data_IF_186202231445
#
_entry.id   IF_186202231445
#
_cell.length_a   1.000
_cell.length_b   1.000
_cell.length_c   1.000
_cell.angle_alpha   90.00
_cell.angle_beta   90.00
_cell.angle_gamma   90.00
#
_symmetry.space_group_name_H-M   'P 1'
#
loop_
_entity.id
_entity.type
_entity.pdbx_description
1 polymer ?
#
# COMPACT_ATOMS: atom_id res chain seq x y z
N UNK A 1 19.43 -18.36 -3.63
CA UNK A 1 19.46 -17.92 -2.48
C UNK A 1 18.74 -17.09 -2.82
N UNK A 2 17.70 -16.03 -3.20
CA UNK A 2 17.15 -14.91 -3.34
C UNK A 2 16.58 -14.31 -2.20
N UNK A 3 17.02 -13.35 -1.47
CA UNK A 3 16.41 -12.66 -0.09
C UNK A 3 15.77 -11.40 -0.53
N UNK A 4 13.85 -11.76 0.22
CA UNK A 4 13.34 -11.25 -0.57
C UNK A 4 12.59 -9.79 0.03
N UNK A 5 13.34 -9.67 1.66
CA UNK A 5 13.53 -8.05 2.21
C UNK A 5 14.16 -8.88 3.68
N UNK A 6 14.12 -6.93 4.14
CA UNK A 6 15.08 -7.07 5.31
C UNK A 6 13.97 -6.49 6.69
N UNK A 7 13.98 -7.07 7.50
CA UNK A 7 12.96 -5.84 8.97
C UNK A 7 14.40 -4.68 9.34
N UNK A 8 14.91 -4.49 8.58
CA UNK A 8 15.70 -3.26 9.48
C UNK A 8 15.04 -1.76 9.04
N UNK A 9 14.71 -1.04 9.81
CA UNK A 9 14.49 0.60 9.55
C UNK A 9 15.41 1.27 10.01
N UNK A 10 16.72 0.92 10.39
CA UNK A 10 17.73 1.62 10.79
C UNK A 10 18.15 2.20 9.64
N UNK A 11 17.88 3.17 9.10
CA UNK A 11 18.80 3.71 8.17
C UNK A 11 19.45 3.54 6.78
N UNK A 12 20.40 2.43 7.01
CA UNK A 12 21.11 2.34 5.97
C UNK A 12 20.65 1.32 5.03
N UNK A 13 19.29 0.29 5.08
CA UNK A 13 18.87 -0.24 3.80
C UNK A 13 17.32 -0.38 4.30
N UNK A 14 16.94 1.08 3.87
CA UNK A 14 15.38 1.38 4.01
C UNK A 14 14.45 0.77 3.07
N UNK A 15 13.79 -0.06 3.82
CA UNK A 15 12.69 -1.28 3.58
C UNK A 15 11.40 0.00 3.06
N UNK A 16 11.43 0.79 2.23
CA UNK A 16 10.43 1.55 2.36
C UNK A 16 9.17 1.28 2.18
N UNK A 17 9.13 -0.57 1.56
CA UNK A 17 7.30 -0.85 1.69
C UNK A 17 7.19 -1.16 2.82
N UNK A 18 7.80 -1.19 4.32
CA UNK A 18 7.59 -1.71 5.40
C UNK A 18 7.75 -0.74 6.28
N UNK A 19 8.57 0.37 5.84
CA UNK A 19 8.47 1.95 6.44
C UNK A 19 6.80 2.27 6.19
N UNK A 20 6.68 2.57 4.54
CA UNK A 20 5.54 3.20 3.99
C UNK A 20 4.33 2.55 5.20
N UNK A 21 4.15 0.84 4.99
CA UNK A 21 3.05 0.55 5.54
C UNK A 21 3.34 0.91 7.13
N UNK A 22 3.71 1.09 7.68
CA UNK A 22 3.84 1.06 9.71
C UNK A 22 3.75 2.93 9.84
N UNK A 23 3.50 3.53 8.62
CA UNK A 23 3.20 4.99 8.75
C UNK A 23 1.80 5.19 8.19
N UNK A 24 0.94 4.19 7.44
CA UNK A 24 -0.19 3.73 7.10
C UNK A 24 -0.97 3.13 8.44
N UNK A 25 -0.66 2.61 9.10
CA UNK A 25 -0.81 1.67 10.19
C UNK A 25 -1.45 2.72 11.35
N UNK A 26 -0.13 3.46 11.85
CA UNK A 26 0.02 4.47 12.91
C UNK A 26 -1.27 5.33 12.53
N UNK A 27 -0.89 6.32 11.32
CA UNK A 27 -1.73 7.51 10.82
C UNK A 27 -2.89 6.94 11.05
N UNK A 28 -3.52 5.41 10.47
CA UNK A 28 -5.05 5.49 10.48
C UNK A 28 -5.38 5.39 11.91
N UNK A 29 -4.72 4.13 12.75
CA UNK A 29 -4.90 4.33 14.50
C UNK A 29 -5.21 5.44 15.05
N UNK A 30 -4.06 6.31 14.76
CA UNK A 30 -4.23 8.22 15.26
C UNK A 30 -5.72 8.51 14.60
N UNK A 31 -5.89 8.29 13.79
CA UNK A 31 -6.98 8.91 12.68
C UNK A 31 -8.15 8.79 13.60
N UNK A 32 -8.44 7.08 13.99
CA UNK A 32 -9.91 6.60 14.31
C UNK A 32 -9.92 6.73 15.74
N UNK A 33 -8.24 7.17 16.48
CA UNK A 33 -8.94 7.43 17.96
C UNK A 33 -9.24 8.61 18.05
N UNK A 34 -8.43 10.30 16.87
CA UNK A 34 -9.17 11.30 17.22
C UNK A 34 -10.57 11.65 16.85
N UNK A 35 -11.38 10.27 15.74
CA UNK A 35 -12.66 10.30 15.85
C UNK A 35 -13.38 10.23 16.59
N UNK A 36 -13.36 9.30 17.55
CA UNK A 36 -13.73 8.91 18.89
C UNK A 36 -13.82 9.86 19.85
N UNK A 37 -12.51 10.76 19.90
CA UNK A 37 -12.18 11.90 21.29
C UNK A 37 -12.94 13.23 20.97
N UNK A 38 -13.06 13.08 19.84
CA UNK A 38 -13.23 14.52 19.34
C UNK A 38 -14.49 15.00 18.23
N UNK A 39 -15.22 15.91 18.23
CA UNK A 39 -16.42 16.32 16.86
C UNK A 39 -15.64 16.54 15.59
N UNK A 40 -14.36 17.48 15.93
CA UNK A 40 -13.70 17.81 14.72
C UNK A 40 -12.28 17.21 15.03
N UNK A 41 -11.52 17.27 13.70
CA UNK A 41 -10.18 16.58 13.62
C UNK A 41 -9.72 17.37 12.50
N UNK A 42 -8.41 17.80 13.24
CA UNK A 42 -7.47 18.81 12.57
C UNK A 42 -6.66 17.95 11.57
N UNK A 43 -6.85 18.79 10.49
CA UNK A 43 -5.95 18.18 9.04
C UNK A 43 -6.35 17.27 8.40
N UNK A 44 -7.96 16.48 9.00
CA UNK A 44 -8.64 15.33 8.44
C UNK A 44 -8.78 15.03 7.16
N UNK A 45 -8.44 16.15 6.24
CA UNK A 45 -8.13 15.75 5.10
C UNK A 45 -6.90 15.25 4.13
N UNK A 46 -6.39 15.80 4.78
CA UNK A 46 -4.48 15.58 4.63
C UNK A 46 -3.74 14.31 5.34
N UNK A 47 -4.83 14.18 6.41
CA UNK A 47 -4.30 12.88 7.41
C UNK A 47 -4.97 11.55 6.21
N UNK A 48 -6.42 11.78 5.74
CA UNK A 48 -6.63 10.59 4.89
C UNK A 48 -5.72 10.19 3.48
N UNK A 49 -5.51 11.77 3.03
CA UNK A 49 -4.56 11.57 1.67
C UNK A 49 -3.18 11.09 2.36
N UNK A 50 -2.65 11.25 3.41
CA UNK A 50 -1.12 11.16 3.85
C UNK A 50 -1.51 8.93 3.97
N UNK A 51 -2.45 8.91 4.37
CA UNK A 51 -3.07 7.12 4.72
C UNK A 51 -3.18 6.55 3.62
N UNK A 52 -3.58 7.19 2.48
CA UNK A 52 -4.01 6.79 0.58
C UNK A 52 -2.25 6.81 0.41
N UNK A 53 -1.94 7.87 0.62
CA UNK A 53 -0.12 7.92 0.09
C UNK A 53 0.80 6.87 0.41
N UNK A 54 0.63 6.34 1.87
CA UNK A 54 1.73 5.44 2.65
C UNK A 54 1.11 4.54 1.97
N UNK A 55 -0.22 4.02 1.84
CA UNK A 55 -0.34 2.44 1.64
C UNK A 55 -0.23 2.21 0.44
N UNK A 56 -0.18 3.25 -0.13
CA UNK A 56 -0.22 2.81 -1.88
C UNK A 56 0.97 2.94 -2.51
N UNK A 57 2.12 3.46 -1.39
CA UNK A 57 3.15 3.24 -1.98
C UNK A 57 3.92 2.16 -1.19
N UNK A 58 3.99 2.00 0.03
CA UNK A 58 4.06 0.41 0.29
C UNK A 58 3.74 -0.90 -0.34
N UNK A 59 2.42 -0.60 -0.67
CA UNK A 59 2.35 -1.56 -1.89
C UNK A 59 2.62 -1.93 -3.05
N UNK A 60 3.00 -0.52 -3.71
CA UNK A 60 3.64 -0.58 -4.95
C UNK A 60 5.03 -0.80 -4.57
N UNK A 61 5.82 -0.66 -3.67
CA UNK A 61 7.53 -0.82 -3.25
C UNK A 61 6.85 -2.76 -3.08
N UNK A 62 6.06 -3.41 -2.60
CA UNK A 62 6.09 -4.63 -2.10
C UNK A 62 5.98 -5.25 -3.84
N UNK A 63 5.12 -4.76 -4.32
CA UNK A 63 5.10 -5.24 -6.01
C UNK A 63 6.68 -4.94 -6.49
N UNK A 64 6.52 -3.91 -6.55
CA UNK A 64 8.06 -3.49 -7.95
C UNK A 64 8.76 -4.62 -7.18
N UNK A 65 9.61 -4.34 -5.97
CA UNK A 65 10.61 -5.14 -5.41
C UNK A 65 10.95 -6.85 -5.47
N UNK A 66 9.50 -7.00 -5.18
CA UNK A 66 9.20 -8.88 -5.61
C UNK A 66 8.26 -9.14 -6.69
N UNK A 67 9.15 -8.66 -7.74
CA UNK A 67 8.25 -8.57 -9.30
C UNK A 67 9.03 -10.19 -9.12
N UNK A 68 8.72 -11.07 -9.57
CA UNK A 68 9.05 -12.74 -10.44
C UNK A 68 9.87 -12.36 -11.53
N UNK A 69 9.37 -11.71 -12.26
CA UNK A 69 10.35 -11.36 -13.55
C UNK A 69 10.98 -10.28 -13.83
N UNK A 70 11.95 -10.07 -13.16
CA UNK A 70 12.46 -8.61 -13.26
C UNK A 70 13.15 -8.76 -14.96
N UNK A 71 12.75 -7.74 -15.32
CA UNK A 71 13.62 -7.03 -16.86
C UNK A 71 14.14 -5.53 -16.47
N UNK A 72 14.55 -5.36 -17.97
CA UNK A 72 15.20 -4.26 -17.67
C UNK A 72 14.54 -3.05 -17.71
N UNK A 73 13.02 -2.94 -17.81
CA UNK A 73 11.78 -2.47 -16.95
C UNK A 73 10.57 -2.89 -15.99
N UNK A 74 10.93 -2.05 -14.68
CA UNK A 74 10.52 -2.52 -14.22
C UNK A 74 8.45 -2.46 -14.52
N UNK A 75 7.78 -3.66 -14.61
CA UNK A 75 5.95 -3.43 -15.05
C UNK A 75 5.39 -2.54 -13.83
N UNK A 76 4.65 -1.87 -14.55
CA UNK A 76 3.69 -0.93 -13.15
C UNK A 76 3.01 -1.85 -12.31
N UNK A 77 2.68 -1.38 -10.96
CA UNK A 77 2.34 -2.19 -10.08
C UNK A 77 0.91 -2.97 -10.15
N UNK A 78 0.05 -2.13 -11.65
CA UNK A 78 -1.31 -3.36 -12.00
C UNK A 78 -0.95 -4.10 -12.27
N UNK A 79 -0.08 -4.47 -13.44
CA UNK A 79 0.51 -5.27 -14.49
C UNK A 79 1.27 -6.05 -13.63
N UNK A 80 1.64 -6.31 -12.32
CA UNK A 80 2.62 -7.72 -11.47
C UNK A 80 1.26 -7.92 -10.59
N UNK A 81 0.47 -6.90 -10.52
CA UNK A 81 -0.43 -8.10 -9.10
C UNK A 81 -1.59 -8.20 -10.34
N UNK A 82 -1.90 -8.14 -11.89
CA UNK A 82 -2.67 -8.65 -12.18
C UNK A 82 -2.17 -9.82 -12.62
N UNK A 83 -0.71 -10.22 -12.87
CA UNK A 83 -0.05 -11.62 -13.23
C UNK A 83 -0.07 -12.33 -11.78
N UNK A 84 0.04 -12.23 -11.01
CA UNK A 84 0.20 -12.24 -9.74
C UNK A 84 -1.77 -13.11 -9.23
N UNK A 85 -2.23 -12.31 -10.07
CA UNK A 85 -3.80 -12.84 -9.99
C UNK A 85 -4.16 -14.34 -10.92
N UNK A 86 -3.75 -14.02 -11.83
CA UNK A 86 -3.89 -14.99 -12.83
C UNK A 86 -2.64 -16.20 -12.54
N UNK A 87 -1.71 -15.62 -12.07
CA UNK A 87 -0.91 -17.04 -12.21
C UNK A 87 -1.06 -18.06 -10.84
N UNK A 88 -1.73 -17.34 -9.79
CA UNK A 88 -2.50 -18.00 -8.47
C UNK A 88 -3.55 -18.58 -8.53
N UNK A 89 -4.70 -18.60 -9.74
CA UNK A 89 -5.76 -18.12 -10.10
C UNK A 89 -6.85 -17.69 -8.48
N UNK A 90 -6.51 -16.82 -8.56
CA UNK A 90 -7.14 -15.88 -7.60
C UNK A 90 -8.45 -14.93 -8.18
N UNK A 91 -9.18 -14.44 -7.58
CA UNK A 91 -10.47 -14.03 -7.54
C UNK A 91 -10.19 -12.84 -8.93
N UNK A 92 -10.94 -12.66 -10.23
CA UNK A 92 -10.57 -11.66 -10.79
C UNK A 92 -11.15 -10.69 -10.76
N UNK A 93 -11.80 -10.07 -9.96
CA UNK A 93 -12.39 -9.03 -9.36
C UNK A 93 -11.48 -8.20 -8.92
N UNK A 94 -10.27 -8.71 -8.22
CA UNK A 94 -9.31 -7.87 -7.71
C UNK A 94 -8.53 -6.73 -8.05
N UNK A 95 -8.15 -7.12 -10.33
CA UNK A 95 -8.02 -6.59 -11.20
C UNK A 95 -8.85 -5.34 -11.14
N UNK A 96 -9.93 -5.43 -10.80
CA UNK A 96 -10.67 -4.08 -11.18
C UNK A 96 -10.43 -3.38 -9.48
N UNK A 97 -10.84 -4.05 -8.43
CA UNK A 97 -10.16 -2.97 -7.45
C UNK A 97 -8.79 -2.28 -7.20
N UNK A 98 -7.97 -3.44 -7.55
CA UNK A 98 -6.57 -2.90 -7.89
C UNK A 98 -6.03 -1.90 -8.40
N UNK A 99 -7.47 -1.70 -9.90
CA UNK A 99 -6.78 -0.65 -10.92
C UNK A 99 -7.11 1.19 -10.09
N UNK A 100 -8.42 0.83 -9.14
CA UNK A 100 -9.13 1.82 -8.79
C UNK A 100 -8.33 1.84 -7.20
N UNK A 101 -7.53 1.20 -6.35
CA UNK A 101 -6.74 1.46 -5.49
C UNK A 101 -5.83 2.51 -6.23
N UNK A 102 -5.01 1.60 -7.61
CA UNK A 102 -3.91 2.29 -7.51
C UNK A 102 -4.11 3.93 -8.52
N UNK A 103 -4.96 4.18 -8.93
CA UNK A 103 -5.53 5.02 -9.49
C UNK A 103 -5.76 6.50 -8.54
N UNK A 104 -6.09 5.56 -7.74
CA UNK A 104 -6.35 6.48 -6.53
C UNK A 104 -4.82 7.11 -5.68
N UNK A 105 -3.99 5.82 -5.70
CA UNK A 105 -3.16 6.69 -4.89
C UNK A 105 -2.30 7.78 -5.70
N UNK A 106 -2.16 7.08 -6.80
CA UNK A 106 -1.61 8.05 -8.07
C UNK A 106 -1.87 9.15 -8.14
N UNK A 107 -3.52 9.55 -7.81
CA UNK A 107 -3.88 11.13 -8.08
C UNK A 107 -3.89 11.72 -6.51
N UNK A 108 -3.56 11.25 -5.84
CA UNK A 108 -3.41 11.67 -3.83
C UNK A 108 -1.83 12.19 -3.83
N UNK A 109 -0.89 10.97 -4.48
CA UNK A 109 0.52 10.91 -4.51
C UNK A 109 1.16 12.58 -5.57
N UNK A 110 0.03 12.85 -6.46
CA UNK A 110 0.59 13.95 -7.02
C UNK A 110 -0.32 15.32 -6.94
N UNK A 111 -0.60 15.24 -5.57
CA UNK A 111 -1.76 16.40 -5.07
C UNK A 111 -2.71 16.45 -6.35
N UNK A 112 -3.38 15.51 -7.31
CA UNK A 112 -4.01 16.19 -8.70
C UNK A 112 -3.44 17.16 -9.68
N UNK A 113 -2.08 17.50 -9.34
CA UNK A 113 -1.10 17.90 -10.53
C UNK A 113 -1.15 17.14 -11.61
N UNK A 114 -2.18 17.50 -12.69
CA UNK A 114 -1.85 17.30 -14.18
C UNK A 114 -1.60 18.47 -14.35
N UNK A 115 -0.96 18.56 -15.71
CA UNK A 115 -0.32 19.51 -16.78
C UNK A 115 -1.87 20.34 -16.89
N UNK A 116 -2.48 19.66 -17.00
CA UNK A 116 -4.19 20.70 -16.68
C UNK A 116 -4.93 20.86 -16.04
N UNK A 117 -4.41 20.70 -14.71
CA UNK A 117 -5.32 20.86 -13.54
C UNK A 117 -6.47 19.87 -13.18
N UNK A 118 -6.86 19.33 -14.38
CA UNK A 118 -8.26 18.11 -14.09
C UNK A 118 -8.36 17.58 -13.00
N UNK A 119 -7.65 16.70 -12.16
CA UNK A 119 -7.48 16.02 -11.25
C UNK A 119 -7.67 16.64 -9.91
N UNK A 120 -7.36 17.68 -9.69
CA UNK A 120 -7.24 18.65 -8.48
C UNK A 120 -8.96 18.46 -7.49
N UNK A 121 -9.83 18.14 -8.31
CA UNK A 121 -11.35 17.95 -8.00
C UNK A 121 -10.86 15.93 -7.62
N UNK A 122 -10.63 15.75 -7.72
CA UNK A 122 -10.84 14.18 -7.39
C UNK A 122 -9.98 14.11 -5.74
N UNK A 123 -8.83 14.76 -5.44
CA UNK A 123 -8.64 14.88 -3.75
C UNK A 123 -9.64 15.49 -3.36
N UNK A 124 -10.44 16.24 -3.70
CA UNK A 124 -11.02 17.13 -2.70
C UNK A 124 -12.11 16.23 -2.86
N UNK A 125 -12.50 14.29 -3.23
CA UNK A 125 -13.26 13.48 -3.09
C UNK A 125 -13.34 12.45 -1.87
N UNK A 126 -11.75 12.71 -1.61
CA UNK A 126 -11.37 11.92 -0.37
C UNK A 126 -12.35 11.68 0.51
N UNK A 127 -12.77 10.98 0.76
CA UNK A 127 -13.42 10.87 2.80
C UNK A 127 -13.07 9.91 3.35
N UNK A 128 -13.79 9.89 4.59
CA UNK A 128 -13.09 8.65 5.77
C UNK A 128 -13.15 7.31 5.02
N UNK A 129 -14.60 7.17 4.51
CA UNK A 129 -15.14 5.96 3.57
C UNK A 129 -14.07 5.31 2.90
N UNK A 130 -13.82 5.97 1.87
CA UNK A 130 -13.03 5.78 0.94
C UNK A 130 -11.46 5.94 1.42
N UNK A 131 -11.36 6.29 2.26
CA UNK A 131 -9.68 5.91 2.83
C UNK A 131 -9.50 5.00 3.66
N UNK A 132 -10.64 4.31 4.06
CA UNK A 132 -11.07 2.89 4.81
C UNK A 132 -10.93 1.70 3.91
N UNK A 133 -11.45 2.32 3.17
CA UNK A 133 -11.63 1.05 1.66
C UNK A 133 -10.31 0.82 1.25
N UNK A 134 -9.94 1.95 0.78
CA UNK A 134 -8.25 1.97 -0.53
C UNK A 134 -7.37 1.50 1.27
N UNK A 135 -7.26 2.05 2.39
CA UNK A 135 -6.35 1.21 3.70
C UNK A 135 -6.70 -0.23 3.67
N UNK A 136 -7.72 -0.88 3.96
CA UNK A 136 -8.16 -2.19 4.01
C UNK A 136 -7.73 -2.91 2.80
N UNK A 137 -8.18 -2.51 1.63
CA UNK A 137 -7.54 -2.96 0.53
C UNK A 137 -6.27 -3.52 0.47
N UNK A 138 -5.51 -2.46 0.95
CA UNK A 138 -4.24 -2.21 0.34
C UNK A 138 -3.41 -3.12 1.21
N UNK A 139 -3.86 -3.46 3.21
CA UNK A 139 -3.26 -4.56 3.67
C UNK A 139 -4.15 -6.35 3.23
N UNK A 140 -5.14 -6.00 2.34
CA UNK A 140 -5.35 -7.80 2.30
C UNK A 140 -4.52 -7.61 0.70
N UNK A 141 -4.07 -6.74 0.07
CA UNK A 141 -2.80 -6.96 -1.35
C UNK A 141 -1.74 -7.58 -0.41
N UNK A 142 -1.40 -6.50 0.69
CA UNK A 142 -0.25 -6.93 1.46
C UNK A 142 -0.18 -8.72 1.81
N UNK A 143 -1.28 -9.07 2.73
CA UNK A 143 -1.90 -10.05 2.87
C UNK A 143 -1.64 -11.41 1.84
N UNK A 144 -2.14 -10.80 1.24
CA UNK A 144 -2.38 -11.45 -0.39
C UNK A 144 -1.06 -11.66 -0.97
N UNK A 145 0.06 -10.99 -1.43
CA UNK A 145 1.46 -11.32 -1.70
C UNK A 145 2.35 -11.57 -0.86
N UNK A 146 2.42 -11.52 0.80
CA UNK A 146 2.86 -12.30 1.37
C UNK A 146 2.71 -13.72 1.52
N UNK A 147 1.28 -13.97 1.35
CA UNK A 147 0.99 -15.59 1.43
C UNK A 147 0.83 -16.15 0.29
N UNK A 148 1.29 -15.96 -1.21
CA UNK A 148 1.36 -16.36 -2.20
C UNK A 148 3.50 -16.30 -1.87
N UNK A 149 4.01 -15.93 -0.94
CA UNK A 149 5.85 -15.63 -1.30
C UNK A 149 5.83 -17.29 0.14
N UNK A 150 4.88 -17.00 1.08
CA UNK A 150 4.94 -17.91 2.03
C UNK A 150 4.83 -19.45 1.67
N UNK A 151 4.62 -19.34 0.60
CA UNK A 151 4.21 -20.97 -0.19
C UNK A 151 5.46 -22.19 -0.60
N UNK A 152 6.35 -20.54 -1.07
CA UNK A 152 7.21 -21.45 -1.73
C UNK A 152 8.07 -21.45 -1.02
N UNK A 153 8.64 -22.83 -0.93
CA UNK A 153 9.83 -22.76 0.46
C UNK A 153 11.51 -22.37 -0.13
N UNK A 154 11.32 -22.06 -1.32
CA UNK A 154 12.38 -21.66 -2.13
C UNK A 154 12.78 -19.89 -1.37
N UNK A 155 11.97 -19.17 -0.80
CA UNK A 155 11.49 -18.02 -0.24
C UNK A 155 12.22 -17.95 0.98
N UNK A 156 13.20 -16.98 1.22
CA UNK A 156 13.75 -16.57 2.76
C UNK A 156 12.46 -15.22 2.84
N UNK A 157 11.87 -15.79 4.16
CA UNK A 157 10.76 -14.48 4.68
C UNK A 157 11.20 -14.06 5.95
N UNK A 158 11.37 -13.00 6.62
CA UNK A 158 11.41 -12.67 7.95
C UNK A 158 10.19 -13.01 8.76
N UNK A 159 9.90 -13.51 9.51
CA UNK A 159 8.30 -13.78 10.50
C UNK A 159 7.78 -12.03 10.34
N UNK A 160 6.92 -11.66 9.43
CA UNK A 160 6.55 -10.34 9.11
C UNK A 160 4.67 -10.91 9.88
N UNK A 161 4.35 -10.36 11.44
CA UNK A 161 2.79 -9.98 11.62
C UNK A 161 2.82 -8.60 11.46
N UNK A 162 1.51 -8.89 10.63
CA UNK A 162 0.80 -7.28 10.15
C UNK A 162 -0.33 -7.01 10.99
N UNK A 163 -0.26 -7.37 12.12
CA UNK A 163 -1.73 -7.01 12.92
C UNK A 163 -0.61 -6.54 14.19
N UNK A 164 1.11 -6.85 14.36
CA UNK A 164 1.83 -6.00 15.27
C UNK A 164 2.92 -5.24 14.33
N UNK A 165 3.09 -4.74 12.97
CA UNK A 165 4.32 -4.51 12.30
C UNK A 165 4.46 -2.80 13.15
N UNK A 166 3.43 -1.92 13.40
CA UNK A 166 3.20 -0.97 14.17
C UNK A 166 4.17 -0.37 14.96
N UNK A 167 4.24 -1.66 16.10
CA UNK A 167 4.27 -1.87 17.13
C UNK A 167 6.87 -2.31 17.24
N UNK A 168 6.67 -3.07 16.06
CA UNK A 168 8.17 -2.82 15.61
C UNK A 168 9.38 -1.83 15.96
N UNK A 169 10.10 -2.21 16.66
CA UNK A 169 11.60 -0.83 17.13
C UNK A 169 12.00 -0.27 15.71
#
# INVERSE_FOLDING_TARGET
MHRYYFIDSSGEDTNLQLYSLKQAKIHWADLQRDLSDADQVEHFHERCIFIICTIGLSVSQLLGQNNPSPDERVPSPRKIFASLVDRHALDPELKLKFKEFIDTYDQCRHFGLTNDGSRHWQVSQVTLDKTRELYEFGLMVWDTVIGIFRRDPQNELDDLDLATVQDEP
#
